data_IF_505656832956
#
_entry.id   IF_505656832956
#
_cell.length_a   1.000
_cell.length_b   1.000
_cell.length_c   1.000
_cell.angle_alpha   90.00
_cell.angle_beta   90.00
_cell.angle_gamma   90.00
#
_symmetry.space_group_name_H-M   'P 1'
#
loop_
_entity.id
_entity.type
_entity.pdbx_description
1 polymer ?
#
# COMPACT_ATOMS: atom_id res chain seq x y z
N UNK A 1 -7.77 34.16 -15.22
CA UNK A 1 -8.01 33.14 -14.46
C UNK A 1 -6.87 32.35 -13.70
N UNK A 2 -7.63 31.94 -12.18
CA UNK A 2 -6.18 31.93 -11.72
C UNK A 2 -5.87 30.03 -12.17
N UNK A 3 -4.53 30.11 -12.74
CA UNK A 3 -4.25 28.65 -12.98
C UNK A 3 -4.28 27.22 -12.08
N UNK A 4 -5.00 26.39 -12.16
CA UNK A 4 -4.99 24.88 -10.56
C UNK A 4 -3.32 25.35 -10.57
N UNK A 5 -3.13 24.79 -9.27
CA UNK A 5 -1.99 24.58 -8.71
C UNK A 5 -1.37 23.30 -8.86
N UNK A 6 0.11 23.01 -9.79
CA UNK A 6 0.39 22.28 -10.01
C UNK A 6 0.40 21.05 -8.45
N UNK A 7 -0.41 19.72 -9.26
CA UNK A 7 -0.12 18.52 -8.26
C UNK A 7 1.12 18.70 -7.37
N UNK A 8 0.74 18.74 -6.47
CA UNK A 8 2.15 18.36 -5.22
C UNK A 8 2.25 17.11 -4.84
N UNK A 9 2.97 16.33 -5.99
CA UNK A 9 3.57 14.38 -5.82
C UNK A 9 4.34 14.37 -5.31
N UNK A 10 5.31 15.51 -4.41
CA UNK A 10 6.31 14.84 -4.19
C UNK A 10 6.40 14.35 -3.15
N UNK A 11 5.80 13.88 -2.11
CA UNK A 11 5.53 13.04 -0.98
C UNK A 11 4.42 11.86 -1.40
N UNK A 12 4.24 11.51 -2.91
CA UNK A 12 3.31 10.27 -3.15
C UNK A 12 4.45 9.37 -2.87
N UNK A 13 5.05 9.16 -3.41
CA UNK A 13 6.31 7.93 -3.29
C UNK A 13 6.73 7.84 -1.59
N UNK A 14 6.68 8.66 -0.98
CA UNK A 14 6.68 8.22 0.34
C UNK A 14 5.36 7.76 1.52
N UNK A 15 4.38 8.52 1.08
CA UNK A 15 3.12 8.13 1.75
C UNK A 15 3.12 6.37 0.89
N UNK A 16 3.16 5.97 -0.25
CA UNK A 16 2.89 4.40 -0.82
C UNK A 16 3.62 3.82 -0.03
N UNK A 17 4.82 4.01 -0.21
CA UNK A 17 5.93 3.50 1.10
C UNK A 17 5.55 2.98 2.47
N UNK A 18 5.05 4.37 2.93
CA UNK A 18 4.93 4.20 4.46
C UNK A 18 3.37 2.89 4.42
N UNK A 19 2.57 3.20 3.35
CA UNK A 19 1.49 2.39 3.42
C UNK A 19 1.49 0.87 3.60
N UNK A 20 2.73 0.76 2.46
CA UNK A 20 2.73 -0.74 1.92
C UNK A 20 3.46 -1.33 3.46
N UNK A 21 4.31 -0.51 4.10
CA UNK A 21 4.94 -0.86 5.35
C UNK A 21 4.22 -1.28 6.61
N UNK A 22 3.32 -0.41 6.77
CA UNK A 22 1.99 -0.65 7.65
C UNK A 22 1.12 -1.15 7.07
N UNK A 23 1.12 -1.87 6.06
CA UNK A 23 -0.11 -2.98 5.44
C UNK A 23 0.97 -4.14 5.82
N UNK A 24 1.60 -4.21 5.74
CA UNK A 24 2.71 -6.03 5.70
C UNK A 24 2.78 -5.88 7.24
N UNK A 25 3.03 -4.60 8.58
CA UNK A 25 3.17 -5.16 9.60
C UNK A 25 1.56 -5.71 10.14
N UNK A 26 0.62 -4.69 9.17
CA UNK A 26 -0.66 -5.73 10.00
C UNK A 26 -1.13 -7.13 8.92
N UNK A 27 -0.53 -7.53 8.17
CA UNK A 27 -0.90 -8.98 7.78
C UNK A 27 0.44 -9.94 9.11
N UNK A 28 1.48 -9.57 9.30
CA UNK A 28 2.31 -10.08 10.17
C UNK A 28 1.62 -10.41 11.85
N UNK A 29 1.09 -9.32 12.33
CA UNK A 29 0.29 -9.23 13.53
C UNK A 29 -0.53 -10.51 13.31
N UNK A 30 -1.63 -10.05 11.90
CA UNK A 30 -3.17 -10.81 11.91
C UNK A 30 -2.39 -12.62 12.03
N UNK A 31 -1.29 -12.63 11.10
CA UNK A 31 -0.67 -13.98 11.31
C UNK A 31 -0.43 -14.81 12.62
N UNK A 32 0.35 -13.95 13.24
CA UNK A 32 0.47 -14.00 14.21
C UNK A 32 -0.65 -14.49 15.62
N UNK A 33 -1.49 -13.54 15.18
CA UNK A 33 -2.55 -13.96 16.07
C UNK A 33 -3.27 -15.18 15.41
N UNK A 34 -3.33 -15.58 14.48
CA UNK A 34 -4.04 -16.38 13.87
C UNK A 34 -4.04 -18.01 14.32
N UNK A 35 -2.58 -18.26 15.04
CA UNK A 35 -2.40 -19.37 15.90
C UNK A 35 -3.34 -19.59 17.07
N UNK A 36 -4.19 -18.37 17.21
CA UNK A 36 -5.27 -18.56 18.67
C UNK A 36 -6.44 -18.34 18.19
N UNK A 37 -6.39 -18.09 17.08
CA UNK A 37 -7.77 -17.88 16.39
C UNK A 37 -9.29 -19.40 16.42
N UNK A 38 -9.81 -19.06 15.90
CA UNK A 38 -11.10 -20.73 15.82
C UNK A 38 -10.58 -20.15 14.16
N UNK A 39 -11.14 -21.80 13.60
CA UNK A 39 -10.65 -22.50 12.22
C UNK A 39 -11.66 -21.19 11.31
N UNK A 40 -12.97 -20.81 11.29
CA UNK A 40 -13.80 -19.71 11.05
C UNK A 40 -12.68 -18.27 11.24
N UNK A 41 -12.10 -17.95 11.58
CA UNK A 41 -11.24 -16.54 12.09
C UNK A 41 -10.11 -16.66 10.90
N UNK A 42 -9.30 -17.75 11.21
CA UNK A 42 -8.41 -18.26 10.78
C UNK A 42 -8.58 -18.09 9.20
N UNK A 43 -9.81 -17.84 8.51
CA UNK A 43 -9.93 -18.26 7.29
C UNK A 43 -10.17 -16.71 7.14
N UNK A 44 -11.12 -16.03 7.79
CA UNK A 44 -11.17 -14.77 7.41
C UNK A 44 -9.80 -13.53 7.43
N UNK A 45 -8.64 -14.19 8.38
CA UNK A 45 -7.59 -13.54 8.70
C UNK A 45 -7.06 -13.92 7.27
N UNK A 46 -6.82 -15.16 6.50
CA UNK A 46 -6.46 -15.37 5.36
C UNK A 46 -7.22 -14.77 4.29
N UNK A 47 -8.18 -14.54 3.99
CA UNK A 47 -8.90 -14.07 2.61
C UNK A 47 -8.49 -12.43 2.90
N UNK A 48 -8.46 -11.74 4.59
CA UNK A 48 -8.14 -10.62 4.69
C UNK A 48 -6.93 -9.85 3.93
N UNK A 49 -6.14 -11.18 4.40
CA UNK A 49 -3.99 -10.64 4.01
C UNK A 49 -4.09 -10.81 2.67
N UNK A 50 -4.81 -12.15 1.52
CA UNK A 50 -4.78 -12.13 0.46
C UNK A 50 -5.51 -10.92 -0.68
N UNK A 51 -6.59 -10.31 0.07
CA UNK A 51 -6.68 -8.72 -0.23
C UNK A 51 -5.79 -7.70 -0.25
N UNK A 52 -5.18 -7.66 0.88
CA UNK A 52 -3.89 -6.86 1.35
C UNK A 52 -2.62 -6.87 0.47
N UNK A 53 -2.32 -8.44 -0.03
CA UNK A 53 -1.35 -8.66 -1.27
C UNK A 53 -1.95 -7.62 -2.48
N UNK A 54 -2.82 -7.82 -2.84
CA UNK A 54 -3.44 -7.37 -4.10
C UNK A 54 -3.29 -5.86 -3.86
N UNK A 55 -3.44 -5.37 -2.33
CA UNK A 55 -3.48 -3.45 -2.92
C UNK A 55 -1.70 -3.60 -2.41
N UNK A 56 -1.23 -3.97 -1.87
CA UNK A 56 0.00 -3.87 -1.63
C UNK A 56 0.93 -3.90 -3.29
N UNK A 57 0.11 -5.19 -3.99
CA UNK A 57 0.65 -5.79 -5.34
C UNK A 57 0.28 -3.60 -6.42
N UNK A 58 -0.59 -3.24 -6.12
CA UNK A 58 -1.44 -2.19 -6.61
C UNK A 58 -0.49 -0.79 -6.09
N UNK A 59 -0.15 -0.56 -4.54
CA UNK A 59 0.64 0.16 -4.39
C UNK A 59 1.88 0.30 -5.39
N UNK A 60 2.68 -0.75 -4.60
CA UNK A 60 4.06 -0.94 -5.54
C UNK A 60 4.27 -0.51 -7.25
N UNK A 61 2.84 -0.25 -7.81
CA UNK A 61 2.94 -0.54 -9.43
C UNK A 61 3.04 1.02 -9.31
N UNK A 62 2.05 1.60 -8.62
CA UNK A 62 2.15 3.25 -8.36
C UNK A 62 2.82 3.84 -7.88
N UNK A 63 3.90 3.26 -7.07
CA UNK A 63 5.23 3.75 -6.27
C UNK A 63 6.76 3.77 -7.53
N UNK A 64 6.00 2.77 -8.88
CA UNK A 64 7.21 2.89 -9.62
C UNK A 64 6.83 4.16 -10.68
N UNK A 65 5.59 3.75 -10.97
CA UNK A 65 4.45 4.91 -12.05
C UNK A 65 5.27 6.22 -11.28
N UNK A 66 5.12 7.17 -10.52
CA UNK A 66 5.24 7.85 -9.73
C UNK A 66 6.84 8.55 -9.38
N UNK A 67 7.62 7.60 -8.80
CA UNK A 67 9.06 7.49 -8.99
C UNK A 67 9.35 7.64 -10.45
N UNK A 68 8.83 6.83 -11.37
CA UNK A 68 9.53 7.33 -13.17
C UNK A 68 9.00 8.90 -13.43
N UNK A 69 7.74 8.95 -12.67
CA UNK A 69 7.40 10.15 -13.18
C UNK A 69 8.15 11.65 -12.62
N UNK A 70 8.62 11.17 -11.52
CA UNK A 70 9.83 12.07 -10.64
C UNK A 70 11.36 11.92 -11.74
N UNK A 71 11.46 11.64 -11.82
CA UNK A 71 12.92 11.38 -12.46
C UNK A 71 12.84 11.89 -14.34
N UNK A 72 11.55 11.83 -14.66
CA UNK A 72 11.30 11.96 -16.04
C UNK A 72 11.28 13.35 -16.29
N UNK A 73 10.97 14.30 -14.70
CA UNK A 73 10.75 15.44 -14.66
C UNK A 73 9.08 15.72 -15.20
N UNK A 74 8.44 16.68 -14.25
CA UNK A 74 7.33 16.86 -14.50
C UNK A 74 7.68 18.25 -15.86
N UNK A 75 7.07 17.58 -16.62
CA UNK A 75 6.80 18.82 -17.85
C UNK A 75 5.89 19.53 -17.74
#
# INVERSE_FOLDING_TARGET
MPRPKPDDRSDNVEKLQEMVQHTIENMEKAEETMQFASPEERKKIAEKNRRREEAIAAMRAEIKDEAAAREHGYQ
#
